data_IF_295212631153
#
_entry.id   IF_295212631153
#
_cell.length_a   1.000
_cell.length_b   1.000
_cell.length_c   1.000
_cell.angle_alpha   90.00
_cell.angle_beta   90.00
_cell.angle_gamma   90.00
#
_symmetry.space_group_name_H-M   'P 1'
#
loop_
_entity.id
_entity.type
_entity.pdbx_description
1 polymer ?
#
# COMPACT_ATOMS: atom_id res chain seq x y z
N UNK A 1 -17.66 6.05 7.65
CA UNK A 1 -16.76 6.12 9.05
C UNK A 1 -17.12 7.05 9.78
N UNK A 2 -17.22 7.11 11.26
CA UNK A 2 -17.00 7.50 12.02
C UNK A 2 -15.71 8.32 12.22
N UNK A 3 -15.95 10.15 12.28
CA UNK A 3 -14.79 10.44 12.94
C UNK A 3 -13.42 10.25 13.63
N UNK A 4 -13.96 9.36 14.42
CA UNK A 4 -12.43 8.75 15.24
C UNK A 4 -11.84 8.02 14.41
N UNK A 5 -12.59 6.86 13.59
CA UNK A 5 -12.22 6.08 12.65
C UNK A 5 -11.49 6.19 11.50
N UNK A 6 -11.70 7.50 10.64
CA UNK A 6 -11.28 8.17 10.28
C UNK A 6 -9.97 8.70 9.80
N UNK A 7 -9.61 9.52 11.78
CA UNK A 7 -8.55 9.59 12.16
C UNK A 7 -7.67 8.45 12.35
N UNK A 8 -7.88 7.53 13.10
CA UNK A 8 -7.02 6.66 13.24
C UNK A 8 -6.40 6.37 12.09
N UNK A 9 -7.20 5.98 10.68
CA UNK A 9 -6.54 5.57 9.43
C UNK A 9 -5.65 6.41 8.85
N UNK A 10 -5.81 8.09 9.12
CA UNK A 10 -4.48 8.99 8.83
C UNK A 10 -3.71 9.08 9.52
N UNK A 11 -3.53 8.71 10.68
CA UNK A 11 -2.35 8.52 11.95
C UNK A 11 -1.78 7.28 11.68
N UNK A 12 -2.02 6.19 11.66
CA UNK A 12 -1.57 5.25 10.88
C UNK A 12 -0.74 4.85 9.70
N UNK A 13 -1.43 5.78 8.56
CA UNK A 13 -0.68 5.83 7.11
C UNK A 13 0.61 6.94 7.47
N UNK A 14 0.14 8.07 8.05
CA UNK A 14 1.55 8.85 8.44
C UNK A 14 2.29 8.60 9.63
N UNK A 15 2.23 7.31 10.73
CA UNK A 15 3.18 6.48 11.43
C UNK A 15 3.97 5.74 10.30
N UNK A 16 3.57 5.09 9.56
CA UNK A 16 3.79 3.98 8.66
C UNK A 16 4.93 4.56 8.16
N UNK A 17 4.25 5.86 7.25
CA UNK A 17 5.03 6.71 6.54
C UNK A 17 6.23 7.25 7.60
N UNK A 18 6.47 8.07 8.82
CA UNK A 18 7.28 8.62 9.08
C UNK A 18 8.48 7.29 9.71
N UNK A 19 8.00 6.24 9.89
CA UNK A 19 8.73 4.76 10.31
C UNK A 19 9.97 4.38 8.74
N UNK A 20 9.32 4.87 7.57
CA UNK A 20 9.70 4.03 6.67
C UNK A 20 10.80 4.96 6.03
N UNK A 21 10.56 6.62 6.33
CA UNK A 21 11.76 7.64 6.40
C UNK A 21 12.83 6.82 7.41
N UNK A 22 12.39 7.06 9.04
CA UNK A 22 13.66 6.73 10.01
C UNK A 22 14.79 4.99 9.65
N UNK A 23 13.84 4.42 9.31
CA UNK A 23 14.27 2.95 9.14
C UNK A 23 15.06 2.94 7.39
N UNK A 24 14.90 3.95 6.48
CA UNK A 24 15.68 4.18 5.30
C UNK A 24 16.82 4.67 5.45
N UNK A 25 16.84 5.65 6.32
CA UNK A 25 18.32 6.60 6.54
C UNK A 25 18.58 5.91 7.70
N UNK A 26 18.32 4.85 8.59
CA UNK A 26 19.51 4.12 9.69
C UNK A 26 19.71 2.86 8.90
N UNK A 27 19.17 3.01 7.51
CA UNK A 27 19.82 1.90 6.41
C UNK A 27 20.99 2.29 5.90
N UNK A 28 21.19 3.37 5.69
CA UNK A 28 22.26 4.00 5.01
C UNK A 28 23.17 4.57 5.64
N UNK A 29 23.13 4.40 6.90
CA UNK A 29 23.91 4.93 7.82
C UNK A 29 24.52 3.76 8.55
N UNK A 30 24.02 2.43 8.19
CA UNK A 30 24.55 0.95 8.13
C UNK A 30 24.06 0.33 9.08
N UNK A 31 22.79 1.19 9.85
CA UNK A 31 22.63 0.28 11.13
C UNK A 31 21.88 -0.58 11.20
N UNK A 32 21.37 -1.04 9.87
CA UNK A 32 20.27 -1.84 9.70
C UNK A 32 20.94 -2.57 8.52
N UNK A 33 20.96 -3.77 7.98
CA UNK A 33 21.33 -4.36 6.81
C UNK A 33 20.43 -4.08 5.24
N UNK A 34 19.33 -4.23 5.64
CA UNK A 34 18.20 -3.96 4.37
C UNK A 34 16.77 -3.20 4.84
N UNK A 35 15.71 -2.40 3.53
CA UNK A 35 15.22 -2.17 4.10
C UNK A 35 13.99 -1.72 2.95
N UNK A 36 12.70 -1.37 3.15
CA UNK A 36 12.10 -1.55 2.03
C UNK A 36 10.58 -0.79 2.67
N UNK A 37 10.47 0.27 2.08
CA UNK A 37 9.54 1.48 2.35
C UNK A 37 8.07 1.08 1.46
N UNK A 38 7.25 1.83 2.06
CA UNK A 38 5.54 1.44 1.42
C UNK A 38 5.12 2.73 1.04
N UNK A 39 6.17 3.80 0.46
CA UNK A 39 5.47 4.95 -0.03
C UNK A 39 4.51 4.96 -0.95
N UNK A 40 3.04 5.46 -0.77
CA UNK A 40 1.95 5.52 -1.89
C UNK A 40 1.36 3.98 -1.86
N UNK A 41 1.35 3.30 -1.05
CA UNK A 41 0.59 2.19 -0.94
C UNK A 41 0.30 2.07 0.37
N UNK A 42 -0.12 2.95 1.33
CA UNK A 42 -0.04 3.28 2.58
C UNK A 42 -1.95 2.99 3.04
N UNK A 43 -2.31 3.43 1.64
CA UNK A 43 -3.96 3.69 1.76
C UNK A 43 -4.17 2.54 1.25
N UNK A 44 -3.69 1.40 0.30
CA UNK A 44 -4.57 0.49 0.53
C UNK A 44 -3.85 -0.63 1.61
N UNK A 45 -2.84 -0.63 2.50
CA UNK A 45 -2.33 -1.26 4.04
C UNK A 45 -3.92 -1.03 5.06
N UNK A 46 -3.85 0.48 5.10
CA UNK A 46 -4.69 0.74 6.28
C UNK A 46 -6.04 0.66 5.78
N UNK A 47 -6.25 0.90 4.62
CA UNK A 47 -7.61 0.96 4.55
C UNK A 47 -8.48 -0.67 4.31
N UNK A 48 -7.64 -1.39 3.82
CA UNK A 48 -7.90 -3.06 3.68
C UNK A 48 -7.92 -3.42 5.39
N UNK A 49 -6.69 -3.22 6.03
CA UNK A 49 -6.89 -4.01 7.39
C UNK A 49 -8.03 -2.99 8.06
N UNK A 50 -8.34 -2.23 7.82
CA UNK A 50 -9.14 -1.44 8.69
C UNK A 50 -10.94 -2.55 8.45
N UNK A 51 -10.96 -3.11 7.25
CA UNK A 51 -11.95 -3.76 6.98
C UNK A 51 -12.04 -4.87 7.66
N UNK A 52 -10.85 -5.41 7.91
CA UNK A 52 -10.84 -6.72 8.73
C UNK A 52 -11.29 -6.80 10.20
N UNK A 53 -11.68 -7.89 10.65
CA UNK A 53 -12.09 -8.65 12.21
C UNK A 53 -10.39 -9.13 12.94
N UNK A 54 -10.39 -8.46 13.87
CA UNK A 54 -9.37 -8.98 14.68
C UNK A 54 -8.82 -10.42 14.48
N UNK A 55 -10.08 -11.18 14.48
CA UNK A 55 -9.65 -13.04 14.68
C UNK A 55 -9.32 -13.68 12.56
N UNK A 56 -9.56 -12.51 11.61
CA UNK A 56 -9.02 -12.73 10.30
C UNK A 56 -7.26 -12.82 10.46
N UNK A 57 -7.46 -14.14 9.38
CA UNK A 57 -5.79 -14.18 9.08
C UNK A 57 -5.28 -13.44 7.99
N UNK A 58 -4.40 -12.87 8.42
CA UNK A 58 -3.36 -12.01 7.09
C UNK A 58 -2.12 -12.92 6.64
N UNK A 59 -1.93 -13.07 5.33
CA UNK A 59 -0.92 -13.44 4.87
C UNK A 59 0.06 -12.77 4.06
N UNK A 60 1.12 -12.06 4.58
CA UNK A 60 1.78 -11.37 3.13
C UNK A 60 2.74 -12.20 1.96
N UNK A 61 2.60 -11.73 0.98
CA UNK A 61 2.99 -12.10 -0.19
C UNK A 61 3.29 -13.60 -1.04
N UNK A 62 2.85 -14.44 0.49
CA UNK A 62 2.79 -15.61 -0.53
C UNK A 62 1.57 -16.65 -0.18
N UNK A 63 0.83 -16.85 -1.33
CA UNK A 63 -0.88 -17.23 -1.47
C UNK A 63 -1.21 -18.37 -1.23
N UNK A 64 -0.62 -19.76 -1.10
CA UNK A 64 -1.10 -21.15 -0.78
C UNK A 64 -1.36 -21.71 0.59
N UNK A 65 -0.18 -20.67 1.41
CA UNK A 65 -0.55 -20.80 2.48
C UNK A 65 -1.77 -20.11 3.05
N UNK A 66 -1.92 -19.46 2.57
CA UNK A 66 -3.50 -18.37 2.72
C UNK A 66 -4.76 -18.99 2.44
N UNK A 67 -4.09 -19.91 1.45
CA UNK A 67 -5.78 -20.77 0.47
C UNK A 67 -6.26 -21.96 1.77
N UNK A 68 -4.29 -22.46 1.98
CA UNK A 68 -4.65 -23.53 2.85
C UNK A 68 -5.39 -23.39 4.31
N UNK A 69 -4.87 -21.95 4.70
CA UNK A 69 -5.44 -21.55 5.72
C UNK A 69 -7.16 -20.89 5.95
N UNK A 70 -7.20 -20.81 4.83
CA UNK A 70 -8.77 -20.23 4.28
C UNK A 70 -9.94 -21.60 4.35
N UNK A 71 -9.17 -22.98 3.89
CA UNK A 71 -9.91 -23.95 3.99
C UNK A 71 -10.10 -24.55 5.46
N UNK A 72 -8.80 -24.26 6.05
CA UNK A 72 -9.11 -24.64 7.79
C UNK A 72 -9.86 -23.89 7.97
N UNK A 73 -9.89 -22.93 8.35
CA UNK A 73 -11.30 -21.67 9.11
C UNK A 73 -12.51 -21.99 8.21
N UNK A 74 -12.80 -22.74 6.79
CA UNK A 74 -14.19 -23.16 6.58
C UNK A 74 -14.57 -24.70 7.17
N UNK A 75 -13.23 -25.08 7.07
CA UNK A 75 -13.51 -26.96 7.81
C UNK A 75 -13.86 -26.91 9.60
N UNK A 76 -13.49 -25.78 10.31
CA UNK A 76 -13.52 -25.64 11.30
C UNK A 76 -15.10 -24.78 11.74
N UNK A 77 -15.25 -24.34 10.75
CA UNK A 77 -17.03 -23.75 10.50
C UNK A 77 -16.57 -21.88 11.56
N UNK A 78 -15.55 -21.49 11.59
CA UNK A 78 -15.16 -20.43 12.07
C UNK A 78 -15.54 -18.95 11.11
N UNK A 79 -16.56 -18.21 11.46
CA UNK A 79 -16.91 -16.61 11.12
C UNK A 79 -15.22 -16.01 10.64
N UNK A 80 -14.33 -16.30 9.84
CA UNK A 80 -13.56 -15.72 9.71
C UNK A 80 -13.01 -15.58 8.10
N UNK A 81 -12.40 -14.57 7.60
CA UNK A 81 -11.71 -14.56 6.46
C UNK A 81 -10.35 -15.31 6.92
N UNK A 82 -9.83 -15.19 5.13
CA UNK A 82 -8.40 -14.64 5.26
C UNK A 82 -7.82 -14.01 4.22
N UNK A 83 -7.08 -13.01 4.12
CA UNK A 83 -6.79 -12.08 3.00
C UNK A 83 -5.18 -12.18 2.89
N UNK A 84 -4.81 -12.02 1.41
CA UNK A 84 -3.65 -12.35 1.01
C UNK A 84 -3.31 -11.28 -0.17
N UNK A 85 -2.20 -10.65 0.44
CA UNK A 85 -1.84 -9.33 0.11
C UNK A 85 -0.25 -10.15 -1.20
N UNK A 86 -0.79 -9.55 -2.44
CA UNK A 86 0.61 -9.80 -3.21
C UNK A 86 0.75 -8.60 -4.23
N UNK A 87 1.95 -8.69 -5.33
CA UNK A 87 2.11 -7.27 -6.06
C UNK A 87 1.67 -7.80 -7.97
N UNK A 88 1.50 -6.80 -8.23
CA UNK A 88 1.46 -7.75 -9.79
C UNK A 88 2.61 -8.15 -10.69
N UNK A 89 4.08 -7.97 -10.39
CA UNK A 89 4.69 -9.08 -10.49
C UNK A 89 4.49 -10.69 -10.06
N UNK A 90 4.42 -10.54 -8.62
CA UNK A 90 4.37 -11.82 -7.81
C UNK A 90 3.15 -12.46 -8.81
N UNK A 91 2.08 -11.84 -8.82
CA UNK A 91 0.90 -12.52 -9.97
C UNK A 91 0.83 -12.90 -11.03
N UNK A 92 2.18 -13.24 -11.65
CA UNK A 92 2.87 -14.03 -12.64
C UNK A 92 3.50 -15.60 -11.96
N UNK A 93 4.03 -15.87 -10.56
CA UNK A 93 4.15 -16.67 -10.15
C UNK A 93 3.39 -17.96 -10.91
N UNK A 94 3.27 -19.19 -10.91
CA UNK A 94 2.88 -20.19 -11.25
C UNK A 94 1.57 -20.38 -9.53
N UNK A 95 2.90 -20.28 -8.55
CA UNK A 95 1.56 -19.94 -7.54
C UNK A 95 0.38 -19.54 -7.00
N UNK A 96 0.42 -18.22 -8.03
CA UNK A 96 -0.52 -17.48 -7.98
C UNK A 96 -1.86 -18.16 -8.70
N UNK A 97 -1.45 -18.97 -9.91
CA UNK A 97 -2.36 -19.45 -10.68
C UNK A 97 -3.15 -21.17 -9.64
N UNK A 98 -2.31 -21.71 -8.97
CA UNK A 98 -2.65 -22.54 -7.71
C UNK A 98 -3.27 -22.08 -6.64
N UNK A 99 -3.21 -20.89 -6.60
CA UNK A 99 -3.96 -20.51 -5.22
C UNK A 99 -5.32 -19.51 -5.83
N UNK A 100 -5.47 -19.25 -6.90
CA UNK A 100 -6.81 -18.70 -7.28
C UNK A 100 -7.66 -19.81 -7.86
N UNK A 101 -6.97 -20.87 -8.25
CA UNK A 101 -8.01 -22.45 -8.84
C UNK A 101 -8.19 -23.10 -7.67
N UNK A 102 -7.05 -23.28 -6.57
CA UNK A 102 -8.05 -24.18 -5.44
C UNK A 102 -8.59 -23.39 -4.61
N UNK A 103 -8.85 -21.81 -4.18
CA UNK A 103 -9.57 -21.08 -3.78
C UNK A 103 -10.78 -21.36 -4.19
N UNK A 104 -11.24 -20.84 -5.57
CA UNK A 104 -12.74 -21.16 -6.47
C UNK A 104 -13.32 -22.83 -6.30
N UNK A 105 -12.24 -23.77 -6.37
CA UNK A 105 -12.64 -25.34 -6.51
C UNK A 105 -12.96 -26.11 -4.85
N UNK A 106 -12.58 -24.91 -3.89
CA UNK A 106 -12.83 -25.80 -2.88
C UNK A 106 -13.89 -24.27 -2.15
N UNK A 107 -14.30 -23.60 -2.33
CA UNK A 107 -14.81 -22.32 -2.11
C UNK A 107 -14.50 -21.87 -0.64
N UNK A 108 -13.27 -21.19 -0.83
CA UNK A 108 -12.57 -20.95 0.48
C UNK A 108 -12.94 -19.19 0.75
N UNK A 109 -13.03 -18.98 2.23
CA UNK A 109 -13.42 -17.85 2.53
C UNK A 109 -12.15 -16.76 2.61
N UNK A 110 -11.81 -16.01 1.59
CA UNK A 110 -10.77 -15.97 1.04
C UNK A 110 -10.47 -14.45 0.24
N UNK A 111 -9.64 -13.28 0.36
CA UNK A 111 -9.69 -12.14 -0.45
C UNK A 111 -8.02 -11.69 -0.89
N UNK A 112 -8.19 -12.61 -1.96
CA UNK A 112 -6.85 -12.11 -2.99
C UNK A 112 -6.60 -10.37 -2.88
N UNK A 113 -5.74 -9.81 -2.56
CA UNK A 113 -6.14 -8.51 -2.66
C UNK A 113 -4.22 -8.36 -3.19
N UNK A 114 -4.10 -7.71 -4.91
CA UNK A 114 -3.34 -7.26 -5.82
C UNK A 114 -3.18 -5.75 -5.51
N UNK A 115 -1.46 -5.44 -5.02
CA UNK A 115 -1.17 -3.99 -5.17
C UNK A 115 -0.39 -3.75 -6.36
N UNK A 116 -1.14 -3.13 -7.36
CA UNK A 116 -0.98 -2.76 -8.66
C UNK A 116 -0.27 -1.73 -8.94
N UNK A 117 1.09 -1.69 -8.45
CA UNK A 117 2.04 -0.03 -8.60
C UNK A 117 2.94 -0.06 -9.58
N UNK A 118 2.60 -1.16 -10.78
CA UNK A 118 2.96 -0.77 -11.78
C UNK A 118 4.32 -1.49 -12.50
N UNK A 119 4.74 -1.84 -11.37
CA UNK A 119 5.99 -2.89 -11.43
C UNK A 119 6.69 -4.00 -10.47
N UNK A 120 7.14 -4.38 -10.59
CA UNK A 120 8.28 -5.46 -10.17
C UNK A 120 9.50 -5.32 -10.44
N UNK A 121 10.12 -4.93 -9.45
CA UNK A 121 11.92 -4.57 -9.44
C UNK A 121 11.86 -3.17 -10.23
N UNK A 122 12.68 -3.63 -11.80
CA UNK A 122 12.58 -2.63 -12.45
C UNK A 122 11.32 -3.00 -13.56
N UNK A 123 10.95 -4.35 -14.15
CA UNK A 123 10.36 -4.81 -14.91
C UNK A 123 8.92 -3.80 -14.42
N UNK A 124 8.43 -2.98 -16.32
CA UNK A 124 7.02 -2.31 -15.68
C UNK A 124 5.90 -3.77 -16.36
N UNK A 125 4.31 -2.86 -15.90
CA UNK A 125 3.41 -3.48 -16.38
C UNK A 125 3.06 -4.61 -17.70
N UNK A 126 3.86 -3.23 -18.13
CA UNK A 126 3.86 -4.06 -20.35
C UNK A 126 4.97 -5.10 -20.67
N UNK A 127 5.54 -5.40 -19.56
CA UNK A 127 6.18 -6.55 -19.88
C UNK A 127 6.17 -7.62 -18.87
N UNK A 128 5.36 -7.54 -17.82
CA UNK A 128 4.81 -8.35 -16.80
C UNK A 128 3.71 -9.20 -17.50
N UNK A 129 3.07 -8.68 -18.24
CA UNK A 129 0.97 -9.16 -18.69
C UNK A 129 0.83 -8.12 -19.75
N UNK A 130 -0.16 -8.61 -20.94
CA UNK A 130 -0.79 -8.07 -21.81
C UNK A 130 -2.16 -8.14 -21.57
N UNK A 131 -2.64 -8.73 -20.82
CA UNK A 131 -4.57 -8.56 -20.13
C UNK A 131 -4.64 -7.38 -19.52
N UNK A 132 -6.00 -7.23 -19.52
CA UNK A 132 -6.38 -6.14 -18.10
C UNK A 132 -6.35 -6.36 -16.89
N UNK A 133 -4.57 -6.16 -16.42
CA UNK A 133 -4.51 -6.06 -15.43
C UNK A 133 -4.34 -7.85 -14.64
N UNK A 134 -4.79 -7.42 -13.19
CA UNK A 134 -5.07 -8.92 -13.00
C UNK A 134 -6.25 -9.06 -11.92
N UNK A 135 -7.30 -7.69 -12.20
CA UNK A 135 -8.76 -8.16 -11.62
C UNK A 135 -9.02 -8.78 -12.88
N UNK A 136 -8.88 -9.14 -13.95
CA UNK A 136 -9.52 -9.79 -15.17
C UNK A 136 -9.00 -10.96 -15.61
N UNK A 137 -8.22 -11.52 -14.40
CA UNK A 137 -7.59 -13.21 -14.71
C UNK A 137 -9.03 -13.64 -13.38
N UNK A 138 -9.52 -12.77 -12.23
CA UNK A 138 -9.88 -13.54 -11.47
C UNK A 138 -11.34 -14.14 -11.90
N UNK A 139 -12.43 -13.75 -13.17
CA UNK A 139 -13.09 -14.08 -13.71
C UNK A 139 -13.01 -15.45 -14.25
N UNK A 140 -11.69 -15.32 -14.77
CA UNK A 140 -11.56 -17.15 -15.56
C UNK A 140 -11.09 -18.30 -14.45
N UNK A 141 -10.77 -17.79 -12.90
CA UNK A 141 -10.82 -18.96 -12.32
C UNK A 141 -12.84 -18.78 -11.24
N UNK A 142 -13.35 -18.41 -12.01
CA UNK A 142 -14.51 -18.01 -10.77
C UNK A 142 -14.83 -17.35 -9.92
N UNK A 143 -13.12 -16.36 -9.44
CA UNK A 143 -13.45 -15.28 -8.53
C UNK A 143 -14.46 -14.21 -9.19
N UNK A 144 -14.70 -13.22 -8.13
CA UNK A 144 -14.98 -12.46 -8.16
C UNK A 144 -14.35 -11.16 -7.65
N UNK A 145 -14.07 -10.26 -8.86
CA UNK A 145 -13.42 -9.33 -9.14
C UNK A 145 -13.62 -7.80 -8.60
N UNK A 146 -12.96 -7.39 -8.12
CA UNK A 146 -13.41 -6.12 -8.02
C UNK A 146 -11.91 -5.04 -8.40
N UNK A 147 -11.92 -3.88 -9.57
CA UNK A 147 -10.73 -3.18 -9.58
C UNK A 147 -10.62 -1.70 -8.68
N UNK A 148 -9.93 -1.34 -7.41
CA UNK A 148 -10.23 -0.22 -7.23
C UNK A 148 -9.11 1.00 -6.98
N UNK A 149 -9.21 2.07 -6.85
CA UNK A 149 -8.17 3.39 -6.60
C UNK A 149 -7.59 3.09 -5.00
N UNK A 150 -6.46 2.35 -5.54
CA UNK A 150 -5.71 2.34 -4.14
C UNK A 150 -5.41 3.30 -3.57
N UNK A 151 -5.17 4.97 -3.97
CA UNK A 151 -4.70 5.77 -3.08
C UNK A 151 -6.26 6.37 -2.50
N UNK A 152 -7.12 6.14 -2.63
CA UNK A 152 -8.73 6.05 -2.11
C UNK A 152 -8.54 5.03 -0.55
N UNK A 153 -8.38 5.64 0.23
CA UNK A 153 -8.45 4.85 1.27
C UNK A 153 -10.01 4.45 1.42
N UNK A 154 -11.38 5.55 1.73
CA UNK A 154 -12.29 4.79 1.64
C UNK A 154 -12.75 3.75 0.00
N UNK A 155 -12.31 3.78 -0.80
CA UNK A 155 -12.34 2.76 -1.60
C UNK A 155 -11.82 1.22 -1.48
N UNK A 156 -10.72 1.59 -0.82
CA UNK A 156 -10.15 0.20 -0.42
C UNK A 156 -10.66 -0.46 0.85
N UNK A 157 -11.39 0.55 1.65
CA UNK A 157 -11.93 0.45 2.23
C UNK A 157 -13.48 -0.40 2.14
N UNK A 158 -13.96 0.31 1.49
CA UNK A 158 -15.27 -0.77 1.30
C UNK A 158 -15.52 -1.88 0.17
N UNK A 159 -14.76 -2.07 -0.70
CA UNK A 159 -14.35 -2.85 -1.29
C UNK A 159 -13.53 -4.27 -0.50
N UNK A 160 -13.00 -3.96 0.34
CA UNK A 160 -12.50 -4.90 1.35
C UNK A 160 -13.39 -5.73 1.99
N UNK A 161 -14.46 -4.41 2.41
CA UNK A 161 -15.13 -5.29 4.16
C UNK A 161 -16.11 -5.29 3.00
N UNK A 162 -16.76 -5.53 2.22
CA UNK A 162 -18.19 -6.15 1.11
C UNK A 162 -16.99 -7.76 0.83
N UNK A 163 -15.90 -7.71 0.33
CA UNK A 163 -15.69 -8.68 -0.22
C UNK A 163 -15.02 -9.74 0.92
N UNK A 164 -14.44 -9.06 1.98
CA UNK A 164 -14.84 -10.15 3.14
C UNK A 164 -16.21 -10.70 3.66
N UNK A 165 -17.40 -9.34 3.68
CA UNK A 165 -18.13 -10.15 4.15
C UNK A 165 -18.67 -10.87 3.33
N UNK A 166 -18.44 -10.88 1.71
CA UNK A 166 -19.20 -12.17 1.10
C UNK A 166 -18.16 -13.07 1.53
N UNK A 167 -16.80 -13.29 1.33
CA UNK A 167 -16.10 -14.53 2.00
C UNK A 167 -16.72 -15.24 2.68
N UNK A 168 -16.91 -14.46 3.87
CA UNK A 168 -17.19 -15.55 5.07
C UNK A 168 -18.58 -15.85 5.04
N UNK A 169 -19.62 -15.35 4.16
CA UNK A 169 -21.11 -15.45 4.54
C UNK A 169 -21.68 -16.87 3.23
N UNK A 170 -20.17 -16.56 2.24
CA UNK A 170 -21.06 -17.33 0.84
C UNK A 170 -20.04 -18.41 0.56
N UNK A 171 -18.76 -17.84 1.21
CA UNK A 171 -17.51 -19.23 1.32
C UNK A 171 -17.22 -18.58 0.04
N UNK A 172 -17.12 -17.66 -0.57
CA UNK A 172 -16.54 -17.84 -2.40
C UNK A 172 -15.14 -16.69 -2.22
N UNK A 173 -14.06 -16.92 -3.05
CA UNK A 173 -13.42 -16.28 -2.88
C UNK A 173 -13.48 -15.00 -3.69
N UNK A 174 -12.95 -13.19 -3.33
CA UNK A 174 -12.66 -12.55 -4.45
C UNK A 174 -11.04 -12.45 -4.81
N UNK A 175 -11.11 -11.60 -5.00
CA UNK A 175 -9.54 -10.89 -6.30
C UNK A 175 -10.28 -8.91 -6.11
N UNK A 176 -8.99 -8.40 -5.29
CA UNK A 176 -9.25 -7.24 -5.30
C UNK A 176 -8.01 -6.61 -6.10
N UNK A 177 -8.49 -5.76 -6.87
CA UNK A 177 -6.79 -5.13 -7.46
C UNK A 177 -6.96 -4.32 -7.08
N UNK A 178 -6.11 -3.39 -6.00
CA UNK A 178 -5.50 -1.74 -6.19
C UNK A 178 -4.43 -1.40 -7.01
N UNK A 179 -4.96 -0.74 -7.83
CA UNK A 179 -4.51 0.27 -8.32
C UNK A 179 -3.19 1.73 -7.92
N UNK A 180 -2.59 1.06 -7.60
CA UNK A 180 -1.38 2.44 -6.87
C UNK A 180 -0.13 2.67 -7.60
N UNK A 181 0.62 3.53 -6.88
CA UNK A 181 1.76 3.31 -7.83
C UNK A 181 3.16 3.71 -6.41
N UNK A 182 4.43 3.34 -7.02
CA UNK A 182 5.53 2.97 -5.72
C UNK A 182 6.24 4.50 -6.16
N UNK A 183 6.12 5.16 -4.98
CA UNK A 183 6.33 6.44 -4.92
C UNK A 183 7.84 7.00 -4.16
N UNK A 184 8.28 8.12 -4.73
CA UNK A 184 9.52 9.05 -3.97
C UNK A 184 9.43 8.82 -2.62
N UNK A 185 10.04 8.12 -1.58
CA UNK A 185 10.30 8.66 -0.53
C UNK A 185 10.47 10.42 -0.24
N UNK A 186 9.83 11.18 -0.77
CA UNK A 186 10.03 12.73 -0.79
C UNK A 186 9.91 13.41 0.16
N UNK A 187 11.08 14.59 0.37
CA UNK A 187 11.30 15.49 1.53
C UNK A 187 10.50 16.58 1.69
N UNK A 188 9.45 16.25 2.50
CA UNK A 188 8.32 17.24 3.13
C UNK A 188 9.32 18.53 2.98
N UNK A 189 9.99 19.85 2.52
CA UNK A 189 10.76 20.78 2.37
C UNK A 189 11.66 20.85 4.18
N UNK A 190 12.69 20.70 4.22
CA UNK A 190 13.19 21.55 5.14
C UNK A 190 14.05 22.74 4.87
N UNK A 191 13.65 23.95 4.78
CA UNK A 191 14.72 24.73 4.52
C UNK A 191 15.52 25.26 5.53
N UNK A 192 16.84 24.60 5.54
CA UNK A 192 18.19 24.65 6.39
C UNK A 192 19.11 25.99 5.80
N UNK A 193 19.34 27.08 5.93
CA UNK A 193 19.39 28.43 5.04
C UNK A 193 21.02 28.05 6.04
N UNK A 194 22.12 27.72 5.30
CA UNK A 194 23.40 27.97 5.73
C UNK A 194 24.12 29.90 5.41
N UNK A 195 24.16 29.89 6.57
CA UNK A 195 24.91 31.51 5.94
C UNK A 195 26.44 31.35 5.61
N UNK A 196 26.22 31.55 4.12
CA UNK A 196 27.67 32.15 3.46
C UNK A 196 28.24 33.36 3.86
N UNK A 197 29.47 33.56 4.06
CA UNK A 197 30.07 34.75 4.44
C UNK A 197 30.10 36.04 3.51
N UNK A 198 29.08 36.06 2.44
CA UNK A 198 29.25 36.66 1.37
C UNK A 198 27.95 37.50 1.09
N UNK A 199 26.72 37.17 1.82
CA UNK A 199 25.82 38.21 1.86
C UNK A 199 24.85 37.41 0.31
N UNK A 200 25.36 36.84 -0.23
CA UNK A 200 24.42 36.47 -1.81
C UNK A 200 23.56 35.02 -1.26
N UNK A 201 22.30 35.22 -1.34
CA UNK A 201 21.97 33.67 -1.31
C UNK A 201 21.51 33.32 -2.18
N UNK A 202 22.25 32.11 -2.85
CA UNK A 202 22.11 31.17 -3.59
C UNK A 202 21.58 29.87 -2.77
N UNK A 203 20.28 29.64 -3.41
CA UNK A 203 19.67 28.30 -3.71
C UNK A 203 20.45 27.41 -3.92
N UNK A 204 21.34 26.06 -3.40
CA UNK A 204 21.82 25.23 -4.06
C UNK A 204 20.96 24.36 -3.34
N UNK A 205 20.05 24.34 -4.10
CA UNK A 205 19.08 22.89 -4.29
C UNK A 205 20.14 21.73 -4.77
N UNK A 206 20.66 20.67 -4.22
CA UNK A 206 21.15 19.95 -4.28
C UNK A 206 20.01 18.84 -4.30
N UNK A 207 19.20 18.15 -5.44
CA UNK A 207 17.73 17.47 -5.33
C UNK A 207 18.39 16.14 -5.05
N UNK A 208 18.71 15.54 -3.69
CA UNK A 208 18.39 14.12 -3.66
C UNK A 208 16.88 13.49 -3.54
N UNK A 209 16.42 13.52 -4.77
CA UNK A 209 15.21 12.85 -4.50
C UNK A 209 15.26 11.62 -4.13
N UNK A 210 14.78 11.22 -3.09
CA UNK A 210 14.44 9.68 -2.74
C UNK A 210 13.52 9.40 -3.73
N UNK A 211 13.73 8.66 -4.55
CA UNK A 211 12.81 7.89 -5.21
C UNK A 211 12.57 6.82 -4.70
N UNK A 212 10.93 5.86 -4.86
CA UNK A 212 10.19 4.95 -4.13
C UNK A 212 11.15 3.71 -5.21
N UNK A 213 12.36 3.38 -4.31
CA UNK A 213 12.89 1.94 -5.00
C UNK A 213 12.62 1.12 -4.23
N UNK A 214 13.04 0.37 -5.17
CA UNK A 214 12.06 -1.43 -4.95
C UNK A 214 12.46 -2.01 -3.31
N UNK A 215 13.95 -1.42 -2.82
CA UNK A 215 14.32 -1.83 -1.42
C UNK A 215 15.58 -0.75 -1.28
N UNK A 216 16.19 -0.85 -0.35
CA UNK A 216 17.51 -0.13 -0.24
C UNK A 216 18.53 -0.43 -0.94
N UNK A 217 17.92 -1.38 -1.83
CA UNK A 217 19.30 -2.21 -2.52
C UNK A 217 18.81 -1.84 -4.30
N UNK A 218 18.19 -1.18 -4.52
CA UNK A 218 17.73 -0.84 -5.72
C UNK A 218 18.11 0.82 -6.00
N UNK A 219 17.88 1.08 -7.24
CA UNK A 219 17.94 2.45 -7.84
C UNK A 219 17.29 2.45 -9.08
N UNK A 220 15.78 3.16 -8.63
CA UNK A 220 15.03 3.16 -9.30
C UNK A 220 15.19 4.41 -10.92
N UNK A 221 15.97 5.18 -10.69
CA UNK A 221 16.22 5.84 -11.45
C UNK A 221 16.83 5.31 -12.63
N UNK A 222 17.42 4.57 -12.61
CA UNK A 222 17.76 3.69 -13.64
C UNK A 222 17.11 3.03 -14.82
N UNK A 223 15.85 3.17 -14.23
CA UNK A 223 14.67 2.46 -15.30
C UNK A 223 13.18 3.20 -15.31
N UNK A 224 13.19 4.76 -14.85
CA UNK A 224 11.99 5.10 -14.16
C UNK A 224 11.89 6.95 -14.61
N UNK A 225 11.30 7.18 -15.50
CA UNK A 225 11.47 8.90 -15.52
C UNK A 225 10.98 9.47 -14.01
N UNK A 226 12.07 10.63 -14.16
CA UNK A 226 11.22 11.43 -13.17
C UNK A 226 10.27 12.07 -12.96
N UNK A 227 9.95 12.33 -14.33
CA UNK A 227 7.94 13.36 -14.53
C UNK A 227 7.17 12.18 -14.40
N UNK A 228 7.40 10.92 -14.86
CA UNK A 228 6.46 10.06 -14.60
C UNK A 228 5.53 9.99 -12.49
N UNK A 229 7.18 9.93 -11.78
CA UNK A 229 7.46 9.91 -10.52
C UNK A 229 6.82 11.42 -10.10
N UNK A 230 6.98 12.45 -10.28
CA UNK A 230 6.88 13.29 -9.51
C UNK A 230 5.37 13.64 -10.04
N UNK A 231 4.96 13.72 -11.17
CA UNK A 231 3.64 13.34 -11.71
C UNK A 231 2.32 12.88 -9.89
N UNK A 232 2.97 11.64 -9.93
CA UNK A 232 1.64 10.69 -8.70
C UNK A 232 2.39 11.16 -7.39
N UNK A 233 3.42 11.73 -6.74
CA UNK A 233 3.81 12.22 -5.85
C UNK A 233 3.02 13.88 -5.31
N UNK A 234 2.98 14.46 -6.63
CA UNK A 234 2.43 15.77 -6.27
C UNK A 234 0.82 15.73 -6.52
N UNK A 235 -0.05 15.04 -7.44
CA UNK A 235 -1.10 15.09 -7.67
C UNK A 235 -1.77 13.38 -6.88
N UNK A 236 -1.69 12.75 -6.65
CA UNK A 236 -2.65 11.59 -6.19
C UNK A 236 -2.06 10.78 -5.12
N UNK A 237 -1.53 11.56 -4.13
CA UNK A 237 -0.66 10.50 -2.89
C UNK A 237 -2.42 10.07 -1.77
N UNK A 238 -2.34 9.00 -1.32
CA UNK A 238 -3.15 8.41 -0.39
C UNK A 238 -3.02 9.45 1.01
N UNK A 239 -2.35 9.78 1.85
CA UNK A 239 -1.75 10.62 3.42
C UNK A 239 -2.71 11.87 2.80
N UNK A 240 -2.53 12.62 1.56
CA UNK A 240 -2.43 14.00 1.37
C UNK A 240 -4.58 14.42 0.43
N UNK A 241 -4.53 13.18 0.29
CA UNK A 241 -6.25 13.30 -0.14
C UNK A 241 -7.06 12.82 0.88
N UNK A 242 -6.67 12.14 2.16
CA UNK A 242 -7.14 12.16 3.27
C UNK A 242 -6.96 13.16 4.08
N UNK A 243 -5.95 13.80 3.78
CA UNK A 243 -5.82 15.33 4.76
C UNK A 243 -6.80 16.07 3.80
N UNK A 244 -7.36 16.24 2.76
CA UNK A 244 -8.12 16.88 2.43
C UNK A 244 -9.46 16.58 2.70
N UNK A 245 -9.76 15.65 2.67
CA UNK A 245 -11.16 15.34 3.25
C UNK A 245 -11.52 15.90 4.75
N UNK A 246 -10.48 15.46 5.14
CA UNK A 246 -10.58 15.57 6.67
C UNK A 246 -10.71 17.37 6.88
N UNK A 247 -9.97 17.89 6.79
CA UNK A 247 -9.71 19.28 6.34
C UNK A 247 -10.90 20.07 6.17
N UNK A 248 -11.50 19.43 5.16
CA UNK A 248 -12.70 20.19 4.41
C UNK A 248 -13.87 20.05 5.38
N UNK A 249 -13.77 18.74 6.33
CA UNK A 249 -14.99 18.53 7.23
C UNK A 249 -14.65 19.17 8.78
N UNK A 250 -13.72 20.14 8.96
CA UNK A 250 -13.12 20.94 10.35
C UNK A 250 -12.49 19.11 11.29
N UNK A 251 -12.56 18.69 10.88
CA UNK A 251 -11.72 17.07 11.51
C UNK A 251 -9.93 17.47 11.97
N UNK A 252 -9.40 17.55 11.04
CA UNK A 252 -7.98 18.17 11.28
C UNK A 252 -7.67 19.41 10.60
N UNK A 253 -6.68 19.96 11.59
CA UNK A 253 -5.70 20.92 10.70
C UNK A 253 -4.56 21.13 11.38
N UNK A 254 -3.81 22.10 11.09
CA UNK A 254 -2.24 22.29 10.75
C UNK A 254 -2.11 22.72 12.05
N UNK A 255 -2.20 22.40 13.11
CA UNK A 255 -1.90 22.93 14.97
C UNK A 255 -1.80 21.15 15.24
N UNK A 256 -3.11 20.54 14.74
CA UNK A 256 -2.91 18.70 15.25
C UNK A 256 -2.18 18.34 13.87
N UNK A 257 -1.60 18.37 12.76
CA UNK A 257 -0.65 18.07 11.99
C UNK A 257 0.45 18.53 12.51
N UNK A 258 0.63 19.36 12.94
CA UNK A 258 2.57 19.66 13.70
C UNK A 258 2.30 18.60 14.95
N UNK A 259 1.68 18.82 15.52
CA UNK A 259 1.07 17.87 16.98
C UNK A 259 1.55 16.61 16.83
N UNK A 260 0.59 16.15 15.93
CA UNK A 260 1.30 14.61 15.73
C UNK A 260 2.02 14.38 14.72
N UNK A 261 2.81 15.29 13.98
CA UNK A 261 4.72 15.02 13.10
C UNK A 261 5.33 14.69 14.17
N UNK A 262 5.14 15.70 15.48
CA UNK A 262 6.00 16.08 16.65
C UNK A 262 6.21 14.55 17.24
N UNK A 263 4.77 13.92 17.86
CA UNK A 263 4.40 12.89 18.44
C UNK A 263 5.38 11.62 17.85
N UNK A 264 4.50 11.45 16.36
CA UNK A 264 5.04 10.43 15.51
C UNK A 264 6.12 10.60 15.65
N UNK A 265 7.46 11.14 15.34
CA UNK A 265 9.33 11.43 15.71
C UNK A 265 9.44 10.91 16.45
N UNK A 266 9.00 11.28 17.63
CA UNK A 266 9.45 10.97 19.07
C UNK A 266 9.16 8.98 19.30
N UNK A 267 7.71 8.56 18.94
CA UNK A 267 7.12 7.15 18.85
C UNK A 267 8.39 6.34 18.46
N UNK A 268 9.23 6.64 16.90
CA UNK A 268 9.47 5.57 16.10
C UNK A 268 10.90 6.01 16.75
#
# INVERSE_FOLDING_TARGET
>A
LPKEQVLKLYKTMTLLNTMDRILYESQRQGRISFYMTNYGEEGTHVGSAAALDDGDLVFGQYREAAVGAAYAIKRAHASRAVICYFGEGAASEGDAHAGFNFAATLDCPVVFFCRNNGYAISTPTHEQYRGDGIAARGPGYGLLSIRVDGNDVFAVFNATREARRRAVAENQPFLIEAMTYRYPGGRTGVHWGLLVPTGTYRDLVVPTEIIGHHSTSDDSSAYRSVDEVSYWDQQDHPISRLRLYMGNRGWWDEEQEKGWRKSTRRMV
#
